data_IF_256586076399
#
_entry.id   IF_256586076399
#
_cell.length_a   1.000
_cell.length_b   1.000
_cell.length_c   1.000
_cell.angle_alpha   90.00
_cell.angle_beta   90.00
_cell.angle_gamma   90.00
#
_symmetry.space_group_name_H-M   'P 1'
#
loop_
_entity.id
_entity.type
_entity.pdbx_description
1 polymer ?
#
# COMPACT_ATOMS: atom_id res chain seq x y z
N UNK A 1 -17.33 38.60 -21.08
CA UNK A 1 -17.20 36.84 -20.75
C UNK A 1 -17.55 37.07 -19.09
N UNK A 2 -18.41 36.44 -18.81
CA UNK A 2 -18.73 36.37 -17.18
C UNK A 2 -17.97 34.79 -16.76
N UNK A 3 -16.66 34.62 -16.05
CA UNK A 3 -16.85 33.20 -15.34
C UNK A 3 -17.16 33.20 -14.24
N UNK A 4 -18.35 31.98 -14.65
CA UNK A 4 -19.05 31.59 -14.14
C UNK A 4 -17.90 30.69 -13.23
N UNK A 5 -17.78 30.76 -11.57
CA UNK A 5 -17.10 29.52 -10.81
C UNK A 5 -18.25 29.12 -10.07
N UNK A 6 -18.46 27.43 -10.36
CA UNK A 6 -18.91 26.81 -9.94
C UNK A 6 -18.52 25.81 -8.84
N UNK A 7 -19.09 26.39 -7.35
CA UNK A 7 -18.31 25.40 -6.10
C UNK A 7 -18.43 23.95 -6.42
N UNK A 8 -19.18 23.58 -6.76
CA UNK A 8 -19.81 21.95 -6.83
C UNK A 8 -18.37 21.01 -7.30
N UNK A 9 -18.12 21.68 -8.25
CA UNK A 9 -16.65 21.12 -9.17
C UNK A 9 -15.61 21.04 -8.32
N UNK A 10 -15.20 21.88 -7.70
CA UNK A 10 -14.13 22.13 -6.60
C UNK A 10 -13.66 21.52 -5.52
N UNK A 11 -15.61 21.05 -4.66
CA UNK A 11 -15.51 20.02 -3.42
C UNK A 11 -15.24 18.85 -4.07
N UNK A 12 -16.03 18.65 -5.46
CA UNK A 12 -15.89 17.12 -6.04
C UNK A 12 -14.17 16.90 -6.13
N UNK A 13 -13.63 18.27 -6.54
CA UNK A 13 -11.66 17.45 -6.64
C UNK A 13 -11.48 17.49 -5.68
N UNK A 14 -11.32 18.00 -4.49
CA UNK A 14 -11.06 17.90 -3.37
C UNK A 14 -11.46 16.32 -2.43
N UNK A 15 -12.69 16.09 -2.88
CA UNK A 15 -13.20 14.68 -2.75
C UNK A 15 -11.94 13.42 -3.50
N UNK A 16 -11.99 14.13 -5.15
CA UNK A 16 -11.02 12.48 -5.42
C UNK A 16 -9.32 13.06 -5.14
N UNK A 17 -9.08 14.28 -4.72
CA UNK A 17 -7.70 14.35 -3.96
C UNK A 17 -7.47 13.79 -2.89
N UNK A 18 -8.27 13.61 -2.09
CA UNK A 18 -8.32 13.35 -1.25
C UNK A 18 -8.48 11.50 -1.04
N UNK A 19 -9.21 10.95 -1.87
CA UNK A 19 -9.42 9.19 -2.27
C UNK A 19 -7.87 8.87 -3.00
N UNK A 20 -7.16 10.03 -3.78
CA UNK A 20 -6.04 9.54 -4.31
C UNK A 20 -4.79 9.82 -3.30
N UNK A 21 -4.58 10.51 -2.73
CA UNK A 21 -3.61 10.55 -1.63
C UNK A 21 -4.39 9.06 -0.71
N UNK A 22 -5.23 8.94 -0.02
CA UNK A 22 -5.01 7.79 0.62
C UNK A 22 -5.04 6.43 0.17
N UNK A 23 -5.13 6.27 -1.36
CA UNK A 23 -4.50 5.07 -1.95
C UNK A 23 -3.35 5.33 -2.28
N UNK A 24 -2.41 6.14 -2.93
CA UNK A 24 -0.61 6.30 -2.68
C UNK A 24 -0.32 6.05 -1.60
N UNK A 25 -0.80 6.47 -0.26
CA UNK A 25 -0.55 6.31 0.90
C UNK A 25 -0.22 4.88 1.70
N UNK A 26 -1.83 4.07 1.02
CA UNK A 26 -1.96 2.73 1.43
C UNK A 26 -0.95 2.02 0.79
N UNK A 27 -0.89 2.58 -0.76
CA UNK A 27 0.30 1.41 -2.34
C UNK A 27 1.77 1.62 -1.16
N UNK A 28 1.75 3.21 -0.36
CA UNK A 28 3.52 3.32 0.04
C UNK A 28 3.46 2.54 0.90
N UNK A 29 2.41 2.27 1.89
CA UNK A 29 2.66 1.35 3.36
C UNK A 29 2.77 0.18 2.69
N UNK A 30 1.71 -0.89 1.87
CA UNK A 30 2.13 -2.20 1.42
C UNK A 30 3.15 -2.13 0.93
N UNK A 31 4.00 -1.27 0.12
CA UNK A 31 5.33 -1.82 -0.62
C UNK A 31 6.23 -1.70 0.64
N UNK A 32 6.09 -1.12 1.21
CA UNK A 32 6.90 -0.70 2.42
C UNK A 32 6.54 -2.01 3.49
N UNK A 33 5.85 -2.48 3.88
CA UNK A 33 5.51 -4.01 4.54
C UNK A 33 6.36 -5.05 3.87
N UNK A 34 6.05 -5.08 2.12
CA UNK A 34 6.52 -6.38 1.20
C UNK A 34 8.08 -6.30 1.62
N UNK A 35 8.46 -4.55 1.53
CA UNK A 35 9.94 -4.36 0.85
C UNK A 35 10.83 -4.67 2.54
N UNK A 36 10.24 -4.64 3.73
CA UNK A 36 10.20 -4.92 4.99
C UNK A 36 10.24 -6.32 5.17
N UNK A 37 9.79 -7.41 5.02
CA UNK A 37 9.61 -8.63 4.95
C UNK A 37 10.48 -9.35 4.17
N UNK A 38 11.29 -8.99 3.05
CA UNK A 38 11.46 -9.25 2.44
C UNK A 38 13.32 -8.74 2.29
N UNK A 39 13.69 -8.34 3.36
CA UNK A 39 15.06 -7.68 3.66
C UNK A 39 15.32 -6.91 2.86
N UNK A 40 14.48 -6.02 1.89
CA UNK A 40 14.92 -4.96 1.18
C UNK A 40 15.15 -3.48 2.08
N UNK A 41 14.48 -4.05 3.22
CA UNK A 41 14.88 -2.61 4.38
C UNK A 41 14.91 -2.92 5.30
N UNK A 42 14.93 -3.63 5.98
CA UNK A 42 15.63 -4.70 7.02
C UNK A 42 16.09 -5.95 7.06
N UNK A 43 17.09 -5.97 7.80
CA UNK A 43 17.85 -6.93 8.05
C UNK A 43 17.35 -8.39 8.46
N UNK A 44 16.11 -7.77 9.86
CA UNK A 44 15.19 -8.37 10.72
C UNK A 44 14.17 -9.01 9.93
N UNK A 45 14.01 -8.37 8.52
CA UNK A 45 12.79 -8.53 8.02
C UNK A 45 13.33 -10.15 6.95
N UNK A 46 14.42 -10.60 6.71
CA UNK A 46 14.92 -11.93 6.33
C UNK A 46 14.20 -13.13 7.33
N UNK A 47 14.56 -12.96 8.49
CA UNK A 47 14.19 -13.63 9.62
C UNK A 47 12.38 -14.44 9.67
N UNK A 48 11.67 -13.22 9.43
CA UNK A 48 10.20 -12.70 9.49
C UNK A 48 10.17 -13.49 8.02
N UNK A 49 10.52 -13.56 6.90
CA UNK A 49 10.38 -13.97 5.84
C UNK A 49 10.37 -15.75 5.92
N UNK A 50 11.53 -16.09 5.92
CA UNK A 50 11.79 -17.19 6.55
C UNK A 50 11.06 -17.92 7.38
N UNK A 51 10.32 -17.75 8.37
CA UNK A 51 9.32 -18.33 9.17
C UNK A 51 8.30 -18.00 8.86
N UNK A 52 7.40 -16.89 8.03
CA UNK A 52 6.23 -16.80 6.97
C UNK A 52 5.99 -18.36 6.36
N UNK A 53 7.30 -18.06 5.66
CA UNK A 53 7.53 -19.38 4.32
C UNK A 53 7.86 -20.48 5.27
N UNK A 54 8.04 -20.86 6.14
CA UNK A 54 8.30 -22.08 6.89
C UNK A 54 6.84 -22.45 7.64
N UNK A 55 5.84 -21.40 8.07
CA UNK A 55 4.58 -21.34 8.28
C UNK A 55 3.60 -21.48 7.17
N UNK A 56 3.99 -21.57 5.99
CA UNK A 56 2.73 -22.19 4.81
C UNK A 56 3.32 -23.55 4.46
N UNK A 57 4.60 -24.13 4.51
CA UNK A 57 5.13 -25.54 4.32
C UNK A 57 4.41 -26.37 5.65
N UNK A 58 4.20 -25.79 6.84
CA UNK A 58 3.63 -26.62 7.87
C UNK A 58 2.10 -26.50 8.05
N UNK A 59 1.22 -24.90 7.34
CA UNK A 59 0.25 -25.57 6.98
C UNK A 59 -0.42 -26.34 5.57
N UNK A 60 1.15 -27.41 4.88
CA UNK A 60 0.77 -27.98 3.51
C UNK A 60 0.57 -26.93 2.97
N UNK A 61 0.46 -25.86 2.34
CA UNK A 61 0.28 -24.57 1.51
C UNK A 61 1.52 -24.99 0.16
N UNK A 62 1.07 -24.95 -0.77
CA UNK A 62 2.54 -24.67 -1.73
C UNK A 62 2.94 -23.30 -2.56
N UNK A 63 4.59 -23.91 -2.07
CA UNK A 63 5.26 -22.95 -2.07
C UNK A 63 5.92 -22.25 -3.80
N UNK A 64 5.96 -23.05 -4.71
CA UNK A 64 5.80 -22.68 -6.18
C UNK A 64 4.80 -22.69 -7.11
#
# INVERSE_FOLDING_TARGET
>A
MALVHNPSTATDSVGIAMIIAGVVLLAMLTLYLVGFDQGAVSRTGMYMHELMHDGRHLLGLPCH
#
